data_IF_561873578459
#
_entry.id   IF_561873578459
#
_cell.length_a   1.000
_cell.length_b   1.000
_cell.length_c   1.000
_cell.angle_alpha   90.00
_cell.angle_beta   90.00
_cell.angle_gamma   90.00
#
_symmetry.space_group_name_H-M   'P 1'
#
loop_
_entity.id
_entity.type
_entity.pdbx_description
1 polymer ?
#
# COMPACT_ATOMS: atom_id res chain seq x y z
N UNK A 1 -21.43 -18.34 2.09
CA UNK A 1 -21.06 -16.81 1.39
C UNK A 1 -19.81 -16.29 0.99
N UNK A 2 -18.56 -16.81 2.02
CA UNK A 2 -17.51 -16.71 1.77
C UNK A 2 -17.05 -16.90 0.54
N UNK A 3 -16.98 -17.77 -0.24
CA UNK A 3 -16.14 -17.79 -1.60
C UNK A 3 -16.37 -16.59 -2.40
N UNK A 4 -17.77 -16.15 -3.11
CA UNK A 4 -17.36 -14.57 -4.13
C UNK A 4 -16.36 -13.83 -3.18
N UNK A 5 -16.32 -13.39 -2.09
CA UNK A 5 -15.77 -12.69 -1.93
C UNK A 5 -13.68 -12.72 -1.93
N UNK A 6 -13.73 -13.41 -1.37
CA UNK A 6 -12.23 -14.32 -1.63
C UNK A 6 -11.87 -14.48 -3.12
N UNK A 7 -12.43 -14.73 -3.72
CA UNK A 7 -12.16 -15.05 -5.36
C UNK A 7 -11.99 -13.49 -6.01
N UNK A 8 -12.86 -12.74 -5.50
CA UNK A 8 -12.78 -10.72 -5.81
C UNK A 8 -11.68 -10.69 -6.05
N UNK A 9 -11.09 -10.37 -4.02
CA UNK A 9 -10.17 -9.98 -3.60
C UNK A 9 -8.91 -10.20 -4.13
N UNK A 10 -8.60 -12.05 -4.58
CA UNK A 10 -7.37 -12.43 -4.99
C UNK A 10 -7.44 -11.96 -6.89
N UNK A 11 -8.90 -11.45 -7.29
CA UNK A 11 -8.74 -11.38 -8.43
C UNK A 11 -8.04 -10.25 -8.45
N UNK A 12 -8.43 -8.64 -7.54
CA UNK A 12 -8.21 -7.48 -7.34
C UNK A 12 -7.00 -7.37 -7.30
N UNK A 13 -5.97 -8.29 -6.31
CA UNK A 13 -4.90 -8.48 -5.78
C UNK A 13 -4.06 -8.62 -7.35
N UNK A 14 -4.24 -9.42 -7.57
CA UNK A 14 -3.73 -10.21 -9.10
C UNK A 14 -3.49 -8.95 -10.54
N UNK A 15 -4.35 -8.34 -10.62
CA UNK A 15 -4.74 -7.68 -11.68
C UNK A 15 -5.14 -6.05 -11.59
N UNK A 16 -5.87 -5.79 -10.76
CA UNK A 16 -5.74 -4.36 -10.14
C UNK A 16 -4.66 -3.13 -9.79
N UNK A 17 -3.48 -3.77 -9.74
CA UNK A 17 -1.84 -2.86 -10.37
C UNK A 17 -2.00 -2.38 -11.90
N UNK A 18 -2.86 -3.47 -12.80
CA UNK A 18 -2.40 -3.40 -13.97
C UNK A 18 -3.35 -2.67 -14.82
N UNK A 19 -4.64 -2.99 -14.41
CA UNK A 19 -5.60 -1.68 -14.31
C UNK A 19 -5.50 -0.95 -14.66
N UNK A 20 -5.61 -0.50 -13.45
CA UNK A 20 -5.51 0.77 -12.80
C UNK A 20 -4.29 1.56 -13.85
N UNK A 21 -3.40 1.09 -13.87
CA UNK A 21 -2.15 1.98 -14.92
C UNK A 21 -2.68 1.66 -16.34
N UNK A 22 -3.25 0.91 -16.79
CA UNK A 22 -3.71 1.34 -18.04
C UNK A 22 -4.65 2.16 -18.27
N UNK A 23 -5.73 1.94 -17.18
CA UNK A 23 -6.84 3.05 -17.37
C UNK A 23 -6.58 4.30 -17.19
N UNK A 24 -4.99 4.59 -16.22
CA UNK A 24 -4.72 5.87 -16.21
C UNK A 24 -3.86 6.53 -17.27
N UNK A 25 -2.72 5.46 -17.88
CA UNK A 25 -2.36 5.41 -19.05
C UNK A 25 -3.29 6.27 -20.39
N UNK A 26 -4.68 5.52 -20.63
CA UNK A 26 -5.41 5.46 -21.47
C UNK A 26 -6.42 6.56 -21.28
N UNK A 27 -6.43 7.13 -20.33
CA UNK A 27 -7.13 8.34 -19.82
C UNK A 27 -6.33 9.80 -19.82
N UNK A 28 -4.95 9.84 -19.33
CA UNK A 28 -4.48 10.43 -19.52
C UNK A 28 -3.90 10.95 -21.05
N UNK A 29 -3.49 10.17 -21.81
CA UNK A 29 -3.22 10.23 -23.25
C UNK A 29 -4.17 10.58 -23.79
N UNK A 30 -5.45 10.46 -23.59
CA UNK A 30 -7.03 10.67 -24.57
C UNK A 30 -7.15 11.93 -24.16
N UNK A 31 -6.87 12.73 -22.87
CA UNK A 31 -7.08 14.39 -22.24
C UNK A 31 -6.27 15.06 -22.65
N UNK A 32 -4.77 14.43 -23.08
CA UNK A 32 -3.67 15.31 -22.88
C UNK A 32 -3.93 15.84 -21.98
N UNK A 33 -3.32 15.41 -21.12
CA UNK A 33 -3.52 16.57 -19.85
C UNK A 33 -2.14 16.74 -19.55
N UNK A 34 -2.12 18.05 -19.18
CA UNK A 34 -1.28 19.12 -19.07
C UNK A 34 -1.22 20.02 -17.70
N UNK A 35 -0.53 19.54 -16.42
CA UNK A 35 -0.51 20.06 -15.19
C UNK A 35 -0.33 21.41 -15.14
N UNK A 36 0.02 21.86 -15.93
CA UNK A 36 0.83 23.50 -16.30
C UNK A 36 -0.19 23.73 -16.60
N UNK A 37 -1.53 23.66 -16.75
CA UNK A 37 -2.83 24.27 -17.31
C UNK A 37 -3.75 24.75 -16.38
N UNK A 38 -3.68 23.74 -14.70
CA UNK A 38 -4.13 23.52 -13.81
C UNK A 38 -3.90 24.55 -13.29
N UNK A 39 -5.41 25.87 -12.75
CA UNK A 39 -5.10 27.02 -11.71
C UNK A 39 -4.12 27.14 -10.32
N UNK A 40 -4.16 25.51 -9.79
CA UNK A 40 -3.74 25.51 -8.54
C UNK A 40 -2.29 24.32 -8.69
N UNK A 41 -1.56 24.21 -9.66
CA UNK A 41 -0.65 23.19 -9.79
C UNK A 41 0.62 22.93 -8.68
N UNK A 42 0.86 24.33 -7.85
CA UNK A 42 1.47 23.98 -6.95
C UNK A 42 0.86 23.57 -5.63
N UNK A 43 -0.70 23.50 -5.20
CA UNK A 43 -1.56 23.10 -4.45
C UNK A 43 -1.27 21.73 -4.72
N UNK A 44 -1.41 21.19 -6.02
CA UNK A 44 -1.83 19.96 -6.19
C UNK A 44 -0.27 19.32 -5.80
N UNK A 45 0.77 19.84 -6.21
CA UNK A 45 1.86 18.74 -5.67
C UNK A 45 2.01 19.05 -4.40
N UNK A 46 1.87 19.91 -3.48
CA UNK A 46 1.98 20.29 -2.33
C UNK A 46 1.28 19.51 -1.47
N UNK A 47 -0.12 18.99 -1.62
CA UNK A 47 -1.36 17.80 -1.34
C UNK A 47 -0.23 16.25 -1.40
N UNK A 48 -0.08 16.75 -3.14
CA UNK A 48 0.32 15.59 -3.09
C UNK A 48 1.44 14.62 -2.61
N UNK A 49 2.21 15.79 -2.00
CA UNK A 49 3.43 15.55 -1.00
C UNK A 49 3.53 14.75 -0.05
N UNK A 50 2.04 15.68 0.64
CA UNK A 50 1.76 15.42 1.90
C UNK A 50 0.93 13.84 2.11
N UNK A 51 0.48 13.86 1.08
CA UNK A 51 -0.48 12.23 1.24
C UNK A 51 0.44 11.16 1.33
N UNK A 52 1.00 11.42 -0.08
CA UNK A 52 2.06 10.25 -0.03
C UNK A 52 3.04 10.42 1.24
N UNK A 53 3.36 11.22 1.48
CA UNK A 53 4.19 10.41 2.97
C UNK A 53 3.39 10.38 3.88
N UNK A 54 2.03 10.70 4.05
CA UNK A 54 1.18 9.97 5.09
C UNK A 54 1.47 8.63 4.48
N UNK A 55 0.89 8.18 3.72
CA UNK A 55 0.87 6.60 3.17
C UNK A 55 2.04 6.00 3.54
N UNK A 56 3.57 6.37 3.45
CA UNK A 56 4.64 6.17 3.47
C UNK A 56 4.84 5.79 5.02
N UNK A 57 4.40 6.85 5.94
CA UNK A 57 4.07 6.67 7.48
C UNK A 57 3.51 5.17 7.91
N UNK A 58 2.36 5.13 7.35
CA UNK A 58 1.18 4.25 7.23
C UNK A 58 2.23 2.78 7.57
N UNK A 59 2.14 2.41 5.77
CA UNK A 59 3.25 1.23 5.10
C UNK A 59 4.66 0.99 6.22
N UNK A 60 5.08 1.99 6.80
CA UNK A 60 6.12 2.02 7.93
C UNK A 60 5.69 1.12 9.23
N UNK A 61 4.37 1.54 9.27
CA UNK A 61 3.79 1.27 10.73
C UNK A 61 3.12 -0.25 10.95
N UNK A 62 2.38 -0.46 9.43
CA UNK A 62 2.13 -1.86 9.34
C UNK A 62 3.24 -2.45 9.18
N UNK A 63 3.97 -2.56 8.15
CA UNK A 63 5.56 -3.23 8.59
C UNK A 63 6.01 -3.45 10.26
N UNK A 64 5.83 -2.85 10.80
CA UNK A 64 6.48 -2.68 11.96
C UNK A 64 5.72 -3.51 13.14
N UNK A 65 4.30 -3.24 12.67
CA UNK A 65 2.96 -4.39 13.25
C UNK A 65 3.35 -5.78 13.03
N UNK A 66 3.81 -6.01 11.54
CA UNK A 66 4.08 -7.03 11.44
C UNK A 66 5.34 -8.21 11.94
N UNK A 67 6.19 -7.19 11.84
CA UNK A 67 7.71 -7.49 12.97
C UNK A 67 6.83 -8.38 14.32
N UNK A 68 6.44 -6.96 15.20
CA UNK A 68 5.54 -7.54 16.67
C UNK A 68 5.22 -8.85 16.14
N UNK A 69 4.05 -9.32 15.16
CA UNK A 69 3.82 -10.51 15.43
C UNK A 69 4.33 -11.52 14.95
N UNK A 70 6.08 -11.62 14.32
CA UNK A 70 6.79 -12.19 14.00
C UNK A 70 6.62 -13.71 14.25
N UNK A 71 6.63 -14.08 15.79
CA UNK A 71 6.17 -15.11 16.48
C UNK A 71 5.46 -15.96 16.42
N UNK A 72 4.45 -15.60 15.71
CA UNK A 72 3.02 -16.20 15.69
C UNK A 72 3.13 -17.45 14.57
N UNK A 73 2.43 -18.56 14.97
CA UNK A 73 2.16 -19.73 13.83
C UNK A 73 2.03 -19.31 12.14
N UNK A 74 1.09 -18.52 12.32
CA UNK A 74 1.15 -17.60 11.09
C UNK A 74 2.41 -17.57 10.20
N UNK A 75 2.96 -16.41 11.16
CA UNK A 75 3.76 -16.02 10.37
C UNK A 75 5.67 -16.44 9.98
N UNK A 76 5.57 -17.57 11.00
CA UNK A 76 6.55 -18.30 11.10
C UNK A 76 6.27 -19.30 9.69
N UNK A 77 5.18 -20.08 9.68
CA UNK A 77 4.85 -20.94 8.53
C UNK A 77 4.91 -20.02 7.08
N UNK A 78 5.02 -18.29 7.19
CA UNK A 78 4.99 -17.88 5.92
C UNK A 78 6.53 -17.71 5.78
N UNK A 79 7.34 -17.70 6.71
CA UNK A 79 8.81 -17.46 6.60
C UNK A 79 9.50 -18.95 6.24
N UNK A 80 8.98 -19.91 6.85
CA UNK A 80 9.51 -21.17 6.26
C UNK A 80 9.10 -21.05 4.87
N UNK A 81 8.47 -20.93 4.22
CA UNK A 81 8.43 -21.00 2.76
C UNK A 81 8.71 -19.66 2.08
N UNK A 82 9.79 -19.01 2.07
CA UNK A 82 10.42 -18.07 2.13
C UNK A 82 9.82 -16.81 1.49
N UNK A 83 8.26 -16.85 2.09
CA UNK A 83 7.87 -15.51 1.79
C UNK A 83 7.88 -14.09 2.74
N UNK A 84 8.70 -14.42 3.59
CA UNK A 84 9.32 -13.00 4.52
C UNK A 84 9.89 -11.92 3.48
N UNK A 85 10.84 -12.77 2.72
CA UNK A 85 11.58 -11.81 1.39
C UNK A 85 10.64 -11.29 0.88
N UNK A 86 9.76 -11.77 0.59
CA UNK A 86 8.88 -11.57 -0.86
C UNK A 86 7.76 -10.40 0.17
N UNK A 87 7.30 -10.57 1.60
CA UNK A 87 6.64 -9.85 2.11
C UNK A 87 7.04 -8.09 1.71
N UNK A 88 8.39 -8.74 2.87
CA UNK A 88 9.37 -7.59 2.80
C UNK A 88 9.16 -6.68 1.87
N UNK A 89 9.48 -7.79 0.41
CA UNK A 89 9.62 -6.79 -0.39
C UNK A 89 8.53 -6.21 -1.02
N UNK A 90 7.67 -6.41 -1.12
CA UNK A 90 5.83 -5.98 -1.17
C UNK A 90 6.11 -4.75 -0.67
N UNK A 91 6.36 -4.47 0.92
CA UNK A 91 6.55 -3.28 1.02
C UNK A 91 7.32 -2.03 0.98
N UNK A 92 8.57 -2.31 0.41
CA UNK A 92 9.92 -1.29 0.41
C UNK A 92 9.81 -1.09 -1.16
N UNK A 93 8.75 -2.02 -1.71
CA UNK A 93 8.70 -1.57 -3.21
C UNK A 93 7.31 -0.03 -3.17
N UNK A 94 6.44 0.34 -2.65
CA UNK A 94 5.76 1.28 -2.63
C UNK A 94 6.05 2.13 -2.19
N UNK A 95 7.16 2.32 -0.92
CA UNK A 95 7.97 2.53 -0.16
C UNK A 95 8.67 3.94 -1.24
N UNK A 96 9.75 3.17 -1.86
CA UNK A 96 10.47 3.58 -2.77
C UNK A 96 9.92 4.40 -3.38
N UNK A 97 8.45 3.72 -4.42
CA UNK A 97 7.95 4.42 -5.45
C UNK A 97 7.20 5.85 -4.75
N UNK A 98 6.89 5.82 -3.74
CA UNK A 98 6.35 7.02 -2.85
C UNK A 98 7.56 7.92 -2.46
N UNK A 99 8.64 7.80 -1.88
CA UNK A 99 10.23 8.37 -2.33
C UNK A 99 10.10 9.35 -3.64
N UNK A 100 10.26 8.61 -4.77
CA UNK A 100 10.29 8.85 -6.34
C UNK A 100 9.57 10.37 -6.34
N UNK A 101 8.16 9.76 -5.76
CA UNK A 101 7.02 10.43 -6.37
C UNK A 101 7.02 12.17 -5.69
N UNK A 102 7.77 12.10 -4.13
CA UNK A 102 7.76 13.15 -3.47
C UNK A 102 9.07 13.77 -4.28
N UNK A 103 10.31 13.20 -4.74
CA UNK A 103 11.17 14.04 -5.39
C UNK A 103 10.84 14.65 -6.90
N UNK A 104 10.03 13.84 -7.99
CA UNK A 104 9.93 14.02 -8.82
C UNK A 104 8.51 15.16 -8.33
N UNK A 105 7.55 15.02 -7.45
CA UNK A 105 6.82 16.82 -7.80
C UNK A 105 7.45 17.67 -7.17
N UNK A 106 8.76 17.74 -6.51
CA UNK A 106 9.55 18.82 -6.02
C UNK A 106 10.01 19.59 -7.00
N UNK A 107 10.90 18.18 -8.21
CA UNK A 107 11.48 18.71 -8.89
C UNK A 107 10.24 19.64 -10.35
N UNK A 108 9.36 19.01 -10.39
CA UNK A 108 8.02 19.68 -11.13
C UNK A 108 7.71 20.99 -10.70
N UNK A 109 7.46 20.58 -9.64
CA UNK A 109 6.78 22.03 -8.95
C UNK A 109 8.18 23.49 -9.11
N UNK A 110 9.31 23.09 -9.05
CA UNK A 110 10.51 23.89 -9.52
C UNK A 110 10.21 24.37 -11.00
N UNK A 111 10.32 23.40 -11.50
CA UNK A 111 10.33 23.64 -13.28
C UNK A 111 8.96 24.20 -13.77
N UNK A 112 7.82 23.97 -13.23
CA UNK A 112 6.94 24.94 -13.54
C UNK A 112 6.98 26.34 -12.57
N UNK A 113 7.24 26.66 -11.76
CA UNK A 113 7.18 27.82 -10.98
C UNK A 113 8.13 29.02 -11.58
N UNK A 114 9.41 28.06 -12.62
CA UNK A 114 10.25 28.81 -12.84
C UNK A 114 10.09 29.39 -14.40
N UNK A 115 8.75 28.79 -15.14
CA UNK A 115 8.20 29.27 -16.52
C UNK A 115 8.94 29.07 -17.87
N UNK A 116 10.32 27.80 -17.66
CA UNK A 116 11.48 28.33 -18.47
C UNK A 116 11.08 28.06 -19.94
N UNK A 117 11.29 29.03 -20.28
CA UNK A 117 10.24 29.37 -21.88
C UNK A 117 10.97 28.57 -22.89
N UNK A 118 11.78 27.94 -22.51
CA UNK A 118 12.09 26.55 -23.74
C UNK A 118 11.34 24.97 -23.71
N UNK A 119 11.08 24.76 -23.12
CA UNK A 119 10.93 23.24 -22.54
C UNK A 119 9.60 23.32 -23.85
N UNK A 120 9.61 22.34 -25.06
CA UNK A 120 8.39 22.21 -25.50
C UNK A 120 7.23 21.80 -24.38
N UNK A 121 5.81 22.08 -25.09
CA UNK A 121 4.47 21.60 -25.06
C UNK A 121 4.84 19.89 -24.70
N UNK A 122 5.31 19.10 -25.74
CA UNK A 122 5.07 17.57 -26.01
C UNK A 122 5.74 17.21 -24.97
N UNK A 123 7.00 18.29 -23.75
CA UNK A 123 7.59 16.99 -22.98
C UNK A 123 6.64 17.39 -21.75
N UNK A 124 6.35 18.47 -21.74
CA UNK A 124 5.27 18.56 -20.57
C UNK A 124 4.15 17.96 -20.25
N UNK A 125 3.40 17.61 -21.34
CA UNK A 125 2.53 16.32 -21.47
C UNK A 125 3.11 15.25 -20.85
N UNK A 126 4.46 14.46 -21.19
CA UNK A 126 5.23 13.46 -21.35
C UNK A 126 5.44 13.59 -19.90
N UNK A 127 5.84 14.55 -19.30
CA UNK A 127 6.25 14.11 -17.74
C UNK A 127 4.83 14.30 -17.11
N UNK A 128 4.22 14.72 -17.57
CA UNK A 128 2.56 15.13 -16.48
C UNK A 128 1.94 13.77 -16.36
N UNK A 129 2.28 12.54 -17.71
CA UNK A 129 1.30 11.83 -17.46
C UNK A 129 2.10 10.75 -17.33
N UNK A 130 3.47 10.65 -17.04
CA UNK A 130 4.76 9.76 -16.22
C UNK A 130 4.57 9.86 -14.61
N UNK A 131 4.33 11.46 -14.32
CA UNK A 131 4.14 11.57 -13.27
C UNK A 131 2.68 11.21 -12.35
N UNK A 132 1.61 11.28 -13.05
CA UNK A 132 0.40 10.88 -12.91
C UNK A 132 -0.20 9.19 -12.60
N UNK A 133 1.13 8.80 -13.56
CA UNK A 133 1.07 6.73 -13.78
C UNK A 133 2.06 6.57 -12.48
N UNK A 134 2.58 6.84 -12.29
CA UNK A 134 3.68 6.99 -11.15
C UNK A 134 2.42 7.19 -9.63
N UNK A 135 1.83 8.03 -9.42
CA UNK A 135 0.69 8.20 -8.35
C UNK A 135 -0.30 7.11 -8.43
N UNK A 136 -0.64 6.45 -9.29
CA UNK A 136 -1.44 5.50 -9.32
C UNK A 136 -1.03 4.13 -8.86
N UNK A 137 0.10 3.85 -9.44
CA UNK A 137 0.66 2.88 -9.40
C UNK A 137 1.02 2.60 -8.06
N UNK A 138 2.00 3.83 -7.41
CA UNK A 138 1.88 4.05 -6.32
C UNK A 138 0.67 3.61 -4.74
N UNK A 139 -0.48 4.34 -5.43
CA UNK A 139 -1.97 4.31 -4.94
C UNK A 139 -2.35 2.62 -4.61
N UNK A 140 -2.38 2.42 -6.19
CA UNK A 140 -2.38 0.91 -6.33
C UNK A 140 -1.70 -0.07 -5.62
N UNK A 141 -0.51 0.30 -4.97
CA UNK A 141 0.10 -1.09 -4.44
C UNK A 141 0.53 -0.48 -3.44
N UNK A 142 0.17 0.47 -2.91
CA UNK A 142 -0.19 0.73 -0.92
C UNK A 142 -1.64 -0.02 -0.55
N UNK A 143 -2.45 0.44 -1.91
CA UNK A 143 -3.67 -0.63 -1.55
C UNK A 143 -3.67 -1.94 -1.24
N UNK A 144 -2.98 -2.46 -2.27
CA UNK A 144 -2.88 -4.05 -2.75
C UNK A 144 -1.82 -4.54 -1.30
N UNK A 145 -0.74 -3.83 -0.31
CA UNK A 145 0.01 -4.19 0.20
C UNK A 145 -1.16 -3.77 2.05
N UNK A 146 -1.68 -2.83 1.51
CA UNK A 146 -3.26 -2.89 2.90
C UNK A 146 -4.03 -3.78 2.89
N UNK A 147 -4.11 -4.41 1.64
CA UNK A 147 -5.03 -6.10 1.91
C UNK A 147 -4.61 -7.18 1.94
N UNK A 148 -3.09 -7.35 1.58
CA UNK A 148 -2.59 -8.29 2.01
C UNK A 148 -2.20 -8.12 3.24
N UNK A 149 -1.84 -7.18 3.78
CA UNK A 149 -1.52 -7.16 5.65
C UNK A 149 -3.21 -7.50 6.14
N UNK A 150 -4.04 -6.91 5.92
CA UNK A 150 -5.43 -7.77 6.64
C UNK A 150 -5.80 -9.18 6.63
N UNK A 151 -5.83 -9.57 5.46
CA UNK A 151 -5.72 -10.79 5.07
C UNK A 151 -4.83 -11.49 6.12
N UNK A 152 -3.44 -11.18 6.92
CA UNK A 152 -2.36 -11.96 7.79
C UNK A 152 -2.70 -11.38 8.76
N UNK A 153 -3.40 -10.20 9.23
CA UNK A 153 -3.72 -10.14 10.76
C UNK A 153 -5.25 -10.65 10.94
N UNK A 154 -6.23 -10.96 9.69
CA UNK A 154 -7.17 -11.80 10.28
C UNK A 154 -7.10 -13.48 10.19
N UNK A 155 -6.09 -13.79 9.66
CA UNK A 155 -5.40 -15.49 9.81
C UNK A 155 -4.89 -15.04 11.71
N UNK A 156 -4.07 -14.25 11.86
CA UNK A 156 -3.53 -14.64 13.17
C UNK A 156 -4.61 -14.18 14.21
N UNK A 157 -5.42 -13.21 14.29
CA UNK A 157 -6.53 -13.24 15.51
C UNK A 157 -7.27 -14.58 15.08
N UNK A 158 -7.54 -15.36 13.97
CA UNK A 158 -8.49 -16.51 13.74
C UNK A 158 -7.44 -17.63 14.61
N UNK A 159 -6.30 -17.41 14.58
CA UNK A 159 -5.48 -18.71 15.14
C UNK A 159 -5.54 -18.15 16.53
N UNK A 160 -5.41 -16.96 17.13
CA UNK A 160 -5.32 -16.78 18.76
C UNK A 160 -6.60 -17.27 19.43
N UNK A 161 -7.67 -16.87 18.54
CA UNK A 161 -8.59 -17.69 19.06
C UNK A 161 -9.08 -18.71 19.52
N UNK A 162 -8.38 -19.38 18.16
CA UNK A 162 -8.44 -20.86 18.13
C UNK A 162 -7.65 -21.75 19.25
N UNK A 163 -6.85 -21.39 19.85
CA UNK A 163 -5.57 -21.24 20.94
C UNK A 163 -6.08 -20.92 21.91
N UNK A 164 -7.20 -20.47 22.34
CA UNK A 164 -8.08 -19.94 23.36
C UNK A 164 -9.18 -20.97 23.71
N UNK A 165 -9.33 -21.84 22.72
CA UNK A 165 -10.68 -22.58 22.65
C UNK A 165 -9.88 -24.10 22.04
N UNK A 166 -8.86 -24.54 23.01
CA UNK A 166 -8.96 -25.47 23.38
C UNK A 166 -9.94 -26.14 24.39
N UNK A 167 -10.68 -27.13 24.28
CA UNK A 167 -11.69 -27.63 24.78
C UNK A 167 -11.41 -28.36 25.59
N UNK A 168 -10.54 -28.36 26.97
CA UNK A 168 -10.54 -29.66 27.34
C UNK A 168 -11.32 -30.76 26.83
N UNK A 169 -10.86 -31.91 26.44
CA UNK A 169 -11.64 -33.22 26.06
C UNK A 169 -12.82 -33.55 27.38
N UNK A 170 -12.52 -32.89 28.63
CA UNK A 170 -13.82 -32.73 29.31
C UNK A 170 -14.48 -31.59 30.08
N UNK A 171 -15.04 -31.19 29.37
CA UNK A 171 -16.40 -29.78 29.73
C UNK A 171 -16.36 -29.51 31.29
N UNK A 172 -14.90 -29.05 31.24
CA UNK A 172 -14.90 -27.97 32.79
C UNK A 172 -14.35 -26.51 32.55
N UNK A 173 -15.16 -25.67 32.82
CA UNK A 173 -14.44 -24.47 32.53
C UNK A 173 -13.87 -24.46 34.19
N UNK A 174 -12.67 -23.85 33.95
CA UNK A 174 -12.07 -23.34 35.50
C UNK A 174 -11.49 -22.20 34.69
N UNK A 175 -12.00 -21.32 35.54
CA UNK A 175 -11.85 -19.62 35.89
C UNK A 175 -10.52 -19.52 36.32
N UNK A 176 -9.02 -19.35 35.99
CA UNK A 176 -8.26 -18.99 36.46
C UNK A 176 -8.17 -18.05 38.03
N UNK A 177 -7.66 -18.84 39.26
CA UNK A 177 -8.36 -17.77 40.24
C UNK A 177 -7.24 -17.00 40.54
N UNK A 178 -7.92 -15.60 41.00
CA UNK A 178 -6.47 -14.39 40.93
C UNK A 178 -5.10 -14.53 42.01
N UNK A 179 -4.99 -15.44 42.33
CA UNK A 179 -4.52 -15.58 43.39
C UNK A 179 -2.57 -15.97 43.32
N UNK A 180 -2.46 -16.11 42.53
CA UNK A 180 -0.77 -16.16 42.45
C UNK A 180 0.27 -14.62 42.14
N UNK A 181 -0.22 -13.47 42.71
CA UNK A 181 0.62 -12.58 42.96
C UNK A 181 0.73 -12.47 44.47
N UNK A 182 1.58 -13.14 44.98
CA UNK A 182 2.17 -12.63 46.43
C UNK A 182 3.64 -12.79 45.96
#
# INVERSE_FOLDING_TARGET
MTGKKEVLINFLERWGVLISVILTLIVTLYFKFEINKLKHYEQLFSNTITFVSILIGVLMSLMGFLLGFSDEKVVIRIKENNGDKILIKYFIKPIIAGIIIVIMSLVLEMIYGQNISNISQRVYILISVIWSVLCVLFLSSTFRVSLLMYLILTKIFDEADNKGINTNEKGNVTFDNPEDIY
#
